data_IF_242046802329
#
_entry.id   IF_242046802329
#
_cell.length_a   1.000
_cell.length_b   1.000
_cell.length_c   1.000
_cell.angle_alpha   90.00
_cell.angle_beta   90.00
_cell.angle_gamma   90.00
#
_symmetry.space_group_name_H-M   'P 1'
#
loop_
_entity.id
_entity.type
_entity.pdbx_description
1 polymer ?
#
# COMPACT_ATOMS: atom_id res chain seq x y z
N UNK A 1 29.08 16.71 -3.40
CA UNK A 1 27.82 16.16 -2.72
C UNK A 1 26.55 16.86 -1.60
N UNK A 2 25.86 17.65 -2.06
CA UNK A 2 25.03 18.97 -1.75
C UNK A 2 24.76 18.29 0.04
N UNK A 3 24.39 19.72 0.51
CA UNK A 3 24.05 19.33 1.78
C UNK A 3 22.90 18.30 2.14
N UNK A 4 21.85 18.26 1.08
CA UNK A 4 20.65 17.64 1.19
C UNK A 4 21.17 15.99 0.48
N UNK A 5 21.96 15.71 -0.09
CA UNK A 5 22.37 14.24 0.03
C UNK A 5 22.62 13.65 1.26
N UNK A 6 23.58 14.33 2.00
CA UNK A 6 23.98 14.09 3.56
C UNK A 6 22.74 14.05 4.24
N UNK A 7 21.91 14.79 4.24
CA UNK A 7 20.74 15.26 5.18
C UNK A 7 19.64 13.43 4.47
N UNK A 8 19.54 13.48 3.40
CA UNK A 8 18.80 11.91 2.88
C UNK A 8 19.45 10.53 3.43
N UNK A 9 20.91 10.70 3.12
CA UNK A 9 21.54 9.44 3.98
C UNK A 9 20.93 9.13 5.52
N UNK A 10 20.82 10.47 6.43
CA UNK A 10 20.87 10.49 7.41
C UNK A 10 19.52 9.95 7.77
N UNK A 11 18.31 10.46 7.07
CA UNK A 11 17.23 10.29 7.53
C UNK A 11 16.41 8.84 6.96
N UNK A 12 16.88 8.40 5.73
CA UNK A 12 16.93 7.24 5.09
C UNK A 12 17.53 5.91 6.47
N UNK A 13 18.69 5.98 6.89
CA UNK A 13 19.03 5.41 8.16
C UNK A 13 18.31 5.28 9.50
N UNK A 14 17.90 6.50 9.53
CA UNK A 14 16.83 6.85 11.25
C UNK A 14 15.69 6.12 10.94
N UNK A 15 15.00 6.40 9.69
CA UNK A 15 13.40 5.03 8.99
C UNK A 15 14.10 3.40 9.33
N UNK A 16 15.27 3.05 8.90
CA UNK A 16 15.80 2.03 9.12
C UNK A 16 15.78 1.66 10.00
N UNK A 17 16.84 2.35 11.15
CA UNK A 17 16.21 1.62 12.41
C UNK A 17 15.04 1.86 13.04
N UNK A 18 14.29 3.26 13.11
CA UNK A 18 13.21 2.86 13.50
C UNK A 18 12.14 1.49 12.29
N UNK A 19 12.26 1.80 11.90
CA UNK A 19 11.65 0.14 11.39
C UNK A 19 11.80 -1.11 12.07
N UNK A 20 13.45 -1.55 12.27
CA UNK A 20 14.30 -2.13 12.59
C UNK A 20 13.75 -2.44 14.19
N UNK A 21 13.27 -1.30 14.94
CA UNK A 21 12.39 -1.35 16.11
C UNK A 21 11.42 -1.85 16.28
N UNK A 22 10.40 -1.25 15.24
CA UNK A 22 9.05 -1.48 15.56
C UNK A 22 8.76 -3.12 15.04
N UNK A 23 9.67 -3.11 13.91
CA UNK A 23 9.47 -4.74 13.83
C UNK A 23 9.69 -5.74 14.95
N UNK A 24 10.87 -5.39 15.07
CA UNK A 24 11.09 -6.01 16.82
C UNK A 24 9.98 -6.10 17.75
N UNK A 25 9.79 -4.67 18.09
CA UNK A 25 8.57 -4.43 19.01
C UNK A 25 7.20 -5.12 18.50
N UNK A 26 6.90 -5.50 17.57
CA UNK A 26 5.66 -6.03 16.84
C UNK A 26 5.67 -7.80 17.63
N UNK A 27 6.58 -8.29 17.33
CA UNK A 27 6.58 -9.29 18.12
C UNK A 27 6.70 -9.49 19.63
N UNK A 28 6.64 -8.34 20.43
CA UNK A 28 6.13 -8.42 21.60
C UNK A 28 4.86 -7.80 21.90
N UNK A 29 3.98 -6.69 21.22
CA UNK A 29 2.89 -7.01 21.17
C UNK A 29 1.84 -7.73 20.60
N UNK A 30 0.99 -8.19 21.49
CA UNK A 30 -0.11 -8.94 21.10
C UNK A 30 -0.77 -9.75 22.43
N UNK A 31 -1.99 -9.75 22.50
CA UNK A 31 -3.13 -10.82 23.46
C UNK A 31 -2.00 -11.93 24.04
N UNK A 32 -1.45 -12.51 23.25
CA UNK A 32 -1.08 -14.09 23.95
C UNK A 32 0.20 -13.81 24.18
N UNK A 33 0.83 -13.67 25.51
CA UNK A 33 1.85 -13.46 26.33
C UNK A 33 3.40 -14.06 25.73
N UNK A 34 3.97 -13.90 24.57
CA UNK A 34 5.01 -14.83 24.49
C UNK A 34 6.62 -14.42 25.43
N UNK A 35 7.25 -14.57 25.75
CA UNK A 35 8.61 -13.90 26.65
C UNK A 35 9.20 -13.40 25.90
N UNK A 36 10.40 -12.26 25.87
CA UNK A 36 11.09 -12.26 24.25
C UNK A 36 12.17 -12.81 24.57
N UNK A 37 13.08 -13.51 24.99
CA UNK A 37 13.74 -14.70 24.91
C UNK A 37 13.71 -15.99 24.13
N UNK A 38 12.03 -16.11 24.52
CA UNK A 38 11.25 -17.38 23.79
C UNK A 38 10.96 -17.08 22.40
N UNK A 39 10.84 -15.72 22.15
CA UNK A 39 10.85 -15.19 20.87
C UNK A 39 11.35 -15.41 19.61
N UNK A 40 12.72 -14.56 20.35
CA UNK A 40 14.22 -14.94 19.93
C UNK A 40 14.89 -16.58 19.45
N UNK A 41 14.68 -17.13 20.36
CA UNK A 41 14.65 -18.59 20.33
C UNK A 41 13.95 -19.06 19.03
N UNK A 42 12.70 -19.26 19.10
CA UNK A 42 11.95 -19.78 17.74
C UNK A 42 12.21 -19.16 16.55
N UNK A 43 12.45 -17.89 16.39
CA UNK A 43 12.84 -16.93 15.41
C UNK A 43 14.09 -17.86 14.87
N UNK A 44 15.14 -17.99 15.96
CA UNK A 44 16.14 -18.53 15.35
C UNK A 44 16.26 -20.06 15.34
N UNK A 45 15.33 -20.99 15.47
CA UNK A 45 15.28 -22.25 15.67
C UNK A 45 14.86 -22.45 13.84
N UNK A 46 14.73 -21.21 13.50
CA UNK A 46 14.76 -21.74 11.67
C UNK A 46 16.04 -21.69 10.84
N UNK A 47 17.12 -21.08 11.53
CA UNK A 47 18.54 -21.23 11.06
C UNK A 47 19.35 -21.60 11.88
N UNK A 48 18.80 -22.51 13.02
CA UNK A 48 19.97 -23.05 13.74
C UNK A 48 19.07 -24.23 14.62
N UNK A 49 19.93 -25.67 15.08
CA UNK A 49 19.18 -26.69 15.46
C UNK A 49 18.97 -26.41 16.94
N UNK A 50 17.97 -25.34 17.87
CA UNK A 50 17.89 -25.42 18.90
C UNK A 50 17.43 -26.60 20.12
N UNK A 51 17.59 -26.61 21.14
CA UNK A 51 16.29 -27.35 21.86
C UNK A 51 15.06 -26.67 21.81
N UNK A 52 13.83 -27.71 21.77
CA UNK A 52 12.46 -26.85 22.00
C UNK A 52 12.16 -26.93 23.38
N UNK A 53 12.58 -25.61 23.35
CA UNK A 53 12.18 -24.72 25.15
C UNK A 53 10.50 -24.43 24.89
N UNK A 54 9.76 -24.28 23.94
CA UNK A 54 8.60 -23.32 23.81
C UNK A 54 7.62 -24.31 23.17
N UNK A 55 5.90 -23.61 23.95
CA UNK A 55 5.38 -24.60 23.75
C UNK A 55 4.53 -24.24 22.14
N UNK A 56 3.82 -25.76 21.84
CA UNK A 56 3.06 -25.59 20.41
C UNK A 56 2.62 -23.98 20.08
N UNK A 57 1.65 -23.77 20.75
CA UNK A 57 0.95 -22.07 20.75
C UNK A 57 2.00 -21.13 20.79
N UNK A 58 2.98 -21.22 21.65
CA UNK A 58 3.93 -20.13 21.90
C UNK A 58 4.16 -20.31 20.29
N UNK A 59 4.86 -21.12 19.52
CA UNK A 59 5.42 -21.41 18.06
C UNK A 59 4.68 -21.15 17.24
N UNK A 60 3.38 -21.24 17.06
CA UNK A 60 1.85 -20.82 15.95
C UNK A 60 1.88 -19.39 16.71
N UNK A 61 1.69 -18.72 17.67
CA UNK A 61 1.39 -17.60 17.84
C UNK A 61 2.86 -16.53 17.51
N UNK A 62 4.33 -17.16 17.33
CA UNK A 62 5.36 -16.51 16.70
C UNK A 62 5.01 -16.58 15.25
N UNK A 63 5.44 -17.69 14.53
CA UNK A 63 5.60 -17.76 13.60
C UNK A 63 4.35 -18.00 12.82
N UNK A 64 3.41 -18.35 12.85
CA UNK A 64 2.22 -18.74 11.58
C UNK A 64 1.22 -17.49 12.04
N UNK A 65 0.97 -16.74 13.11
CA UNK A 65 0.34 -15.68 13.29
C UNK A 65 1.26 -14.18 12.83
N UNK A 66 2.02 -13.93 14.41
CA UNK A 66 2.67 -12.51 14.16
C UNK A 66 3.77 -12.42 13.14
N UNK A 67 5.03 -13.42 12.57
CA UNK A 67 5.63 -13.14 11.37
C UNK A 67 5.11 -13.11 10.19
N UNK A 68 4.03 -13.57 9.43
CA UNK A 68 3.37 -13.08 8.21
C UNK A 68 2.67 -12.08 8.68
N UNK A 69 1.72 -11.50 8.89
CA UNK A 69 1.27 -10.15 9.64
C UNK A 69 2.23 -9.01 9.06
N UNK A 70 3.25 -9.52 10.45
CA UNK A 70 4.34 -8.02 10.55
C UNK A 70 4.90 -7.63 9.29
N UNK A 71 5.63 -9.11 8.26
CA UNK A 71 5.83 -8.49 6.98
C UNK A 71 4.65 -8.33 6.32
N UNK A 72 3.59 -8.90 6.35
CA UNK A 72 2.62 -8.12 5.37
C UNK A 72 2.20 -6.34 5.44
N UNK A 73 2.32 -6.53 6.79
CA UNK A 73 2.19 -4.69 7.06
C UNK A 73 2.99 -3.84 6.49
N UNK A 74 4.56 -4.20 6.50
CA UNK A 74 5.53 -3.88 6.01
C UNK A 74 5.61 -3.72 4.62
N UNK A 75 5.38 -4.75 3.55
CA UNK A 75 4.96 -4.87 2.18
C UNK A 75 4.05 -4.35 1.91
N UNK A 76 2.82 -4.08 2.72
CA UNK A 76 1.70 -3.58 1.71
C UNK A 76 1.87 -1.76 1.98
N UNK A 77 2.67 -1.63 2.80
CA UNK A 77 2.82 0.27 3.65
C UNK A 77 4.20 0.61 2.74
N UNK A 78 5.09 -0.62 2.49
CA UNK A 78 6.01 -0.11 1.36
C UNK A 78 5.16 0.16 0.11
N UNK A 79 4.45 -0.70 -0.65
CA UNK A 79 4.02 -0.52 -1.99
C UNK A 79 3.13 0.33 -2.17
N UNK A 80 2.12 0.66 -0.97
CA UNK A 80 0.90 1.88 -0.96
C UNK A 80 1.53 3.28 -1.29
N UNK A 81 3.31 3.58 -0.62
CA UNK A 81 4.00 4.60 -0.09
C UNK A 81 4.45 4.77 -1.09
N UNK A 82 5.09 3.65 -2.02
CA UNK A 82 5.36 3.80 -3.29
C UNK A 82 5.06 4.51 -4.23
N UNK A 83 3.88 3.78 -4.48
CA UNK A 83 2.54 3.48 -5.50
C UNK A 83 2.15 5.37 -5.57
N UNK A 84 2.12 5.68 -4.55
CA UNK A 84 1.75 7.19 -3.93
C UNK A 84 2.29 8.32 -4.81
N UNK A 85 4.06 8.11 -3.88
CA UNK A 85 4.97 8.69 -4.12
C UNK A 85 5.22 8.34 -6.21
N UNK A 86 4.97 7.82 -7.07
CA UNK A 86 5.04 7.19 -8.15
C UNK A 86 4.35 8.04 -9.02
N UNK A 87 2.77 7.65 -8.69
CA UNK A 87 1.73 8.45 -8.95
C UNK A 87 2.06 10.30 -9.06
N UNK A 88 1.85 10.84 -7.73
CA UNK A 88 1.80 12.33 -7.37
C UNK A 88 3.64 12.53 -8.24
N UNK A 89 4.29 11.91 -8.99
CA UNK A 89 5.24 12.49 -10.08
C UNK A 89 5.01 12.58 -11.26
N UNK A 90 4.08 11.51 -11.50
CA UNK A 90 3.70 11.01 -13.17
C UNK A 90 2.61 12.20 -13.20
N UNK A 91 1.92 12.23 -12.56
CA UNK A 91 0.48 12.86 -12.52
C UNK A 91 0.82 15.01 -11.69
N UNK A 92 2.24 14.62 -11.39
CA UNK A 92 2.50 16.62 -11.10
C UNK A 92 2.23 17.15 -9.76
N UNK A 93 1.59 15.63 -8.87
CA UNK A 93 0.39 16.62 -8.32
C UNK A 93 0.64 15.74 -6.86
N UNK A 94 1.25 16.77 -5.95
CA UNK A 94 1.35 16.12 -4.73
C UNK A 94 -0.19 15.50 -3.83
N UNK A 95 -1.41 15.82 -4.79
CA UNK A 95 -2.70 15.10 -3.98
C UNK A 95 -2.91 13.92 -4.70
N UNK A 96 -1.85 13.16 -5.71
CA UNK A 96 -2.42 11.88 -6.41
C UNK A 96 -2.35 10.71 -5.50
N UNK A 97 -3.38 10.24 -5.54
CA UNK A 97 -3.21 8.69 -4.65
C UNK A 97 -3.39 8.07 -5.68
N UNK A 98 -2.64 6.22 -5.07
CA UNK A 98 -3.16 5.21 -5.63
C UNK A 98 -4.42 4.95 -6.71
N UNK A 99 -5.55 5.64 -5.71
CA UNK A 99 -7.15 5.27 -6.15
C UNK A 99 -7.52 6.12 -7.00
N UNK A 100 -6.44 7.45 -7.50
CA UNK A 100 -7.01 7.77 -8.74
C UNK A 100 -7.26 7.01 -9.96
N UNK A 101 -6.96 6.33 -10.28
CA UNK A 101 -7.12 5.25 -11.62
C UNK A 101 -8.43 4.13 -11.33
N UNK A 102 -8.77 3.95 -10.11
CA UNK A 102 -9.54 3.47 -9.90
C UNK A 102 -9.47 1.91 -9.13
N UNK A 103 -8.26 1.93 -9.27
CA UNK A 103 -7.51 0.30 -8.18
C UNK A 103 -8.06 -0.38 -7.64
N UNK A 104 -8.63 0.70 -6.44
CA UNK A 104 -9.32 0.15 -5.02
C UNK A 104 -10.98 0.04 -5.67
N UNK A 105 -11.27 0.66 -6.39
CA UNK A 105 -13.17 0.48 -6.95
C UNK A 105 -13.07 -0.86 -7.61
N UNK A 106 -12.22 -1.20 -8.47
CA UNK A 106 -11.95 -2.99 -9.04
C UNK A 106 -12.24 -3.69 -8.69
N UNK A 107 -10.79 -3.68 -7.32
CA UNK A 107 -10.52 -4.49 -6.24
C UNK A 107 -12.00 -4.94 -5.51
N UNK A 108 -12.61 -3.76 -5.16
CA UNK A 108 -13.73 -4.50 -3.92
C UNK A 108 -15.09 -4.40 -5.13
N UNK A 109 -15.02 -4.35 -5.95
CA UNK A 109 -16.10 -5.05 -6.76
C UNK A 109 -15.43 -6.65 -7.47
N UNK A 110 -14.29 -6.95 -7.47
CA UNK A 110 -13.81 -8.43 -7.07
C UNK A 110 -13.95 -8.97 -6.38
N UNK A 111 -13.08 -8.60 -5.27
CA UNK A 111 -13.40 -9.24 -4.22
C UNK A 111 -15.50 -9.34 -3.68
N UNK A 112 -16.15 -8.39 -4.03
CA UNK A 112 -17.83 -8.73 -3.54
C UNK A 112 -18.47 -10.07 -4.59
N UNK A 113 -17.53 -9.41 -5.77
CA UNK A 113 -18.65 -10.84 -6.76
C UNK A 113 -17.70 -12.01 -6.40
N UNK A 114 -16.47 -12.56 -5.82
CA UNK A 114 -16.00 -13.70 -5.63
C UNK A 114 -16.94 -14.25 -4.63
N UNK A 115 -16.80 -13.26 -3.18
CA UNK A 115 -17.59 -13.78 -1.82
C UNK A 115 -19.45 -13.92 -2.57
N UNK A 116 -19.88 -13.07 -3.23
CA UNK A 116 -20.93 -13.80 -3.47
C UNK A 116 -20.76 -14.89 -4.43
N UNK A 117 -19.69 -15.26 -5.38
CA UNK A 117 -19.52 -16.85 -5.93
C UNK A 117 -19.01 -17.82 -5.38
N UNK A 118 -18.78 -17.27 -3.90
CA UNK A 118 -18.47 -18.80 -2.17
C UNK A 118 -17.16 -19.47 -2.90
N UNK A 119 -16.14 -18.20 -3.67
CA UNK A 119 -14.86 -18.95 -3.90
C UNK A 119 -13.92 -18.89 -2.86
N UNK A 120 -14.21 -18.54 -1.77
CA UNK A 120 -13.13 -18.82 -0.24
C UNK A 120 -11.72 -17.60 -1.01
N UNK A 121 -10.69 -17.57 0.52
CA UNK A 121 -10.29 -16.13 0.01
C UNK A 121 -9.40 -16.44 -0.71
N UNK A 122 -8.68 -17.44 -1.30
CA UNK A 122 -7.94 -17.17 -2.38
C UNK A 122 -8.55 -16.75 -3.43
N UNK A 123 -9.57 -17.51 -4.32
CA UNK A 123 -10.13 -16.22 -4.88
C UNK A 123 -10.75 -15.40 -4.89
N UNK A 124 -11.31 -14.98 -4.09
CA UNK A 124 -11.46 -13.55 -3.17
C UNK A 124 -10.11 -12.76 -3.56
N UNK A 125 -8.93 -12.94 -3.09
CA UNK A 125 -7.48 -12.67 -3.24
C UNK A 125 -7.57 -12.04 -5.01
N UNK A 126 -7.23 -13.23 -5.45
CA UNK A 126 -7.10 -13.48 -6.75
C UNK A 126 -8.21 -12.52 -8.00
N UNK A 127 -9.44 -12.74 -7.72
CA UNK A 127 -10.44 -11.86 -8.21
C UNK A 127 -10.28 -10.13 -8.04
N UNK A 128 -10.19 -9.88 -6.77
CA UNK A 128 -9.84 -8.54 -6.42
C UNK A 128 -8.28 -7.68 -7.11
N UNK A 129 -7.60 -8.63 -6.91
CA UNK A 129 -6.40 -8.22 -7.90
C UNK A 129 -6.62 -8.11 -9.60
N UNK A 130 -7.09 -8.91 -10.34
CA UNK A 130 -7.38 -8.98 -11.28
C UNK A 130 -8.30 -7.93 -11.71
N UNK A 131 -9.52 -7.95 -10.84
CA UNK A 131 -10.63 -6.37 -11.44
C UNK A 131 -9.76 -5.39 -11.15
N UNK A 132 -8.97 -4.89 -10.13
CA UNK A 132 -8.02 -3.49 -10.15
C UNK A 132 -7.31 -3.64 -11.07
N UNK A 133 -6.66 -4.65 -11.38
CA UNK A 133 -5.56 -4.29 -12.64
C UNK A 133 -6.83 -4.50 -13.98
N UNK A 134 -7.83 -4.93 -14.28
CA UNK A 134 -8.58 -4.44 -15.82
C UNK A 134 -9.16 -3.39 -15.14
N UNK A 135 -9.64 -2.60 -14.30
CA UNK A 135 -10.19 -1.56 -14.10
C UNK A 135 -9.16 -0.39 -14.26
N UNK A 136 -7.67 -0.13 -14.07
CA UNK A 136 -6.77 0.72 -14.74
C UNK A 136 -6.17 0.07 -15.99
N UNK A 137 -6.27 -0.94 -16.72
CA UNK A 137 -6.31 -0.70 -18.24
C UNK A 137 -7.46 -0.12 -18.57
N UNK A 138 -8.49 -0.40 -18.07
CA UNK A 138 -9.55 -0.28 -19.06
C UNK A 138 -9.86 1.81 -18.37
N UNK A 139 -9.67 2.58 -17.50
CA UNK A 139 -9.27 3.95 -17.03
C UNK A 139 -7.98 4.31 -18.18
N UNK A 140 -7.06 3.80 -18.45
CA UNK A 140 -6.09 4.17 -19.30
C UNK A 140 -6.26 3.96 -20.90
N UNK A 141 -6.72 3.00 -20.94
CA UNK A 141 -7.35 2.67 -22.82
C UNK A 141 -8.61 3.85 -22.75
N UNK A 142 -9.44 4.31 -21.93
CA UNK A 142 -10.64 5.01 -22.02
C UNK A 142 -9.68 7.31 -21.96
N UNK A 143 -8.44 6.95 -21.41
CA UNK A 143 -8.37 8.21 -21.11
C UNK A 143 -7.17 8.30 -22.65
N UNK A 144 -6.42 7.75 -22.65
CA UNK A 144 -5.74 7.76 -23.87
C UNK A 144 -6.64 8.24 -25.47
N UNK A 145 -7.88 7.59 -25.24
CA UNK A 145 -8.55 8.07 -26.96
C UNK A 145 -9.28 9.18 -26.55
N UNK A 146 -9.71 9.95 -25.36
CA UNK A 146 -10.43 11.45 -25.00
C UNK A 146 -9.20 12.00 -25.30
N UNK A 147 -9.88 13.21 -26.40
CA UNK A 147 -8.54 14.61 -26.81
C UNK A 147 -8.21 15.53 -25.93
N UNK A 148 -7.72 16.23 -25.94
CA UNK A 148 -7.03 16.75 -24.73
C UNK A 148 -5.67 16.70 -23.77
N UNK A 149 -5.58 17.24 -22.65
CA UNK A 149 -4.99 17.05 -21.57
C UNK A 149 -4.79 15.65 -20.84
N UNK A 150 -4.09 14.74 -21.41
CA UNK A 150 -3.76 13.34 -21.06
C UNK A 150 -3.84 13.08 -19.65
N UNK A 151 -3.08 13.80 -18.82
CA UNK A 151 -3.18 13.66 -17.72
C UNK A 151 -4.72 14.00 -16.96
N UNK A 152 -5.45 14.98 -17.29
CA UNK A 152 -6.53 15.35 -16.58
C UNK A 152 -7.61 14.28 -17.70
N UNK A 153 -7.46 13.79 -18.33
CA UNK A 153 -8.37 12.61 -19.22
C UNK A 153 -8.08 11.22 -18.62
N UNK A 154 -7.22 10.98 -18.17
CA UNK A 154 -6.67 9.99 -16.91
C UNK A 154 -7.69 10.13 -15.60
N UNK A 155 -7.78 11.57 -15.39
CA UNK A 155 -8.35 11.37 -13.88
C UNK A 155 -9.84 11.29 -14.09
N UNK A 156 -9.97 11.96 -15.15
CA UNK A 156 -11.55 12.32 -15.26
C UNK A 156 -12.42 10.63 -15.42
N UNK A 157 -11.31 10.06 -16.71
CA UNK A 157 -12.03 8.69 -16.76
C UNK A 157 -11.86 7.51 -15.74
N UNK A 158 -10.68 7.77 -14.48
CA UNK A 158 -10.56 6.97 -13.40
C UNK A 158 -11.72 7.60 -11.97
N UNK A 159 -12.28 8.63 -12.21
CA UNK A 159 -13.13 8.94 -11.29
C UNK A 159 -14.45 8.48 -11.85
N UNK A 160 -14.94 8.54 -13.46
CA UNK A 160 -16.31 8.20 -13.89
C UNK A 160 -16.50 6.68 -13.37
N UNK A 161 -15.34 5.27 -14.30
CA UNK A 161 -14.88 3.96 -13.89
C UNK A 161 -15.38 3.68 -12.45
N UNK A 162 -14.71 4.45 -11.27
CA UNK A 162 -14.39 4.51 -10.14
C UNK A 162 -16.27 4.25 -9.54
N UNK A 163 -16.77 5.32 -10.27
CA UNK A 163 -18.24 5.48 -9.95
C UNK A 163 -19.27 4.18 -10.39
N UNK A 164 -18.45 3.55 -11.69
CA UNK A 164 -19.21 2.38 -11.83
C UNK A 164 -19.30 1.40 -11.44
N UNK A 165 -17.61 1.18 -10.91
CA UNK A 165 -17.70 -0.28 -9.75
C UNK A 165 -18.26 -0.08 -8.47
N UNK A 166 -17.67 0.86 -7.84
CA UNK A 166 -18.87 1.50 -6.57
C UNK A 166 -20.03 1.24 -7.02
N UNK A 167 -20.83 1.89 -7.72
CA UNK A 167 -22.44 1.36 -7.87
C UNK A 167 -22.73 -0.63 -7.93
N UNK A 168 -21.67 -1.02 -9.23
CA UNK A 168 -21.68 -2.41 -9.38
C UNK A 168 -21.73 -3.17 -7.73
N UNK A 169 -20.56 -2.52 -7.21
CA UNK A 169 -20.29 -3.20 -5.71
C UNK A 169 -21.32 -2.93 -4.82
N UNK A 170 -22.02 -1.95 -4.80
CA UNK A 170 -23.36 -1.48 -3.86
C UNK A 170 -24.77 -2.62 -4.51
N UNK A 171 -24.42 -2.67 -6.00
CA UNK A 171 -25.57 -3.86 -6.08
C UNK A 171 -25.16 -5.01 -5.69
N UNK A 172 -24.07 -5.78 -5.48
CA UNK A 172 -23.59 -6.96 -5.22
C UNK A 172 -23.75 -7.13 -3.95
N UNK A 173 -23.53 -5.70 -3.12
CA UNK A 173 -24.07 -5.81 -1.57
C UNK A 173 -25.89 -5.75 -1.31
N UNK A 174 -26.68 -5.46 -2.34
CA UNK A 174 -27.83 -5.12 -2.17
C UNK A 174 -28.24 -6.85 -2.49
N UNK A 175 -28.06 -7.45 -3.12
CA UNK A 175 -28.42 -9.24 -3.42
C UNK A 175 -27.78 -10.10 -2.47
N UNK A 176 -26.34 -10.16 -1.99
CA UNK A 176 -25.89 -10.17 -0.74
C UNK A 176 -26.67 -11.17 0.18
N UNK A 177 -26.36 -12.52 0.41
CA UNK A 177 -27.19 -12.96 1.90
C UNK A 177 -26.79 -11.90 2.99
N UNK A 178 -27.76 -11.64 3.82
CA UNK A 178 -27.60 -10.18 5.00
C UNK A 178 -26.93 -11.24 5.89
N UNK A 179 -26.87 -12.37 6.13
CA UNK A 179 -26.50 -13.29 7.57
C UNK A 179 -24.80 -13.49 7.19
N UNK A 180 -24.25 -13.95 6.00
CA UNK A 180 -23.07 -14.36 5.92
C UNK A 180 -22.20 -13.42 5.16
N UNK A 181 -22.67 -13.10 3.64
CA UNK A 181 -22.32 -12.46 2.76
C UNK A 181 -21.79 -11.28 3.02
N UNK A 182 -22.90 -10.63 3.22
CA UNK A 182 -23.22 -9.17 3.36
C UNK A 182 -21.76 -8.43 4.90
N UNK A 183 -22.49 -9.15 5.77
CA UNK A 183 -20.97 -8.99 6.81
C UNK A 183 -19.08 -9.61 5.92
N UNK A 184 -19.18 -10.02 5.69
CA UNK A 184 -17.90 -10.63 5.17
C UNK A 184 -17.22 -9.51 3.92
N UNK A 185 -18.22 -9.20 2.86
CA UNK A 185 -18.55 -8.11 2.02
C UNK A 185 -17.76 -6.57 2.60
N UNK A 186 -18.82 -5.99 3.75
CA UNK A 186 -18.37 -5.07 4.70
C UNK A 186 -17.16 -5.29 5.37
N UNK A 187 -16.71 -6.12 6.16
CA UNK A 187 -15.14 -6.36 6.54
C UNK A 187 -14.44 -6.06 5.73
N UNK A 188 -14.40 -7.17 4.53
CA UNK A 188 -12.95 -6.40 3.43
C UNK A 188 -13.29 -5.58 3.12
N UNK A 189 -13.81 -4.96 2.74
CA UNK A 189 -14.01 -3.04 2.61
C UNK A 189 -13.09 -2.28 3.60
N UNK A 190 -13.25 -2.82 4.73
CA UNK A 190 -12.61 -2.21 6.02
C UNK A 190 -10.65 -2.31 5.86
N UNK A 191 -10.74 -3.46 5.54
CA UNK A 191 -9.14 -3.49 4.81
C UNK A 191 -8.36 -4.17 6.59
N UNK A 192 -8.22 -5.22 6.39
CA UNK A 192 -7.52 -6.04 7.32
C UNK A 192 -6.20 -6.52 7.08
N UNK A 193 -5.25 -7.04 8.34
CA UNK A 193 -4.51 -7.89 8.11
C UNK A 193 -4.46 -9.24 8.36
N UNK A 194 -5.52 -9.56 9.52
CA UNK A 194 -6.25 -10.63 10.26
C UNK A 194 -5.82 -12.20 9.07
N UNK A 195 -6.05 -13.34 10.02
CA UNK A 195 -5.87 -14.44 8.96
C UNK A 195 -4.98 -14.65 7.71
N UNK A 196 -3.59 -13.38 7.98
CA UNK A 196 -2.67 -13.84 7.23
C UNK A 196 -1.95 -15.14 6.88
N UNK A 197 -1.62 -15.82 6.61
CA UNK A 197 -0.93 -16.78 6.18
C UNK A 197 0.49 -16.60 5.37
N UNK A 198 1.61 -17.84 6.17
CA UNK A 198 2.92 -16.76 5.47
C UNK A 198 3.26 -17.72 3.70
N UNK A 199 2.31 -18.66 3.83
CA UNK A 199 2.33 -18.84 1.71
C UNK A 199 1.68 -17.82 1.05
N UNK A 200 0.65 -17.04 1.55
CA UNK A 200 -0.35 -15.82 1.22
C UNK A 200 0.98 -14.91 0.60
N UNK A 201 1.54 -14.56 1.98
CA UNK A 201 3.17 -13.55 1.80
C UNK A 201 3.32 -13.86 1.21
N UNK A 202 4.49 -15.12 0.28
CA UNK A 202 4.99 -15.35 -0.18
C UNK A 202 4.76 -15.25 -1.42
N UNK A 203 3.26 -16.03 -2.05
CA UNK A 203 2.61 -15.21 -3.24
C UNK A 203 2.64 -14.05 -3.92
N UNK A 204 2.10 -12.99 -3.05
CA UNK A 204 1.48 -11.96 -3.23
C UNK A 204 3.30 -11.21 -3.26
N UNK A 205 4.33 -11.06 -2.16
CA UNK A 205 5.52 -10.91 -2.45
C UNK A 205 6.29 -10.64 -3.85
N UNK A 206 5.79 -11.97 -4.61
CA UNK A 206 6.65 -12.40 -5.67
C UNK A 206 6.01 -10.36 -6.90
N UNK A 207 4.74 -10.67 -6.80
CA UNK A 207 3.96 -9.68 -7.40
C UNK A 207 4.17 -8.62 -6.86
N UNK A 208 4.22 -7.84 -5.83
CA UNK A 208 4.68 -6.70 -5.05
C UNK A 208 6.28 -6.36 -5.72
N UNK A 209 7.15 -7.47 -5.36
CA UNK A 209 8.84 -7.06 -5.90
C UNK A 209 8.72 -6.83 -7.52
N UNK A 210 7.84 -7.28 -8.32
CA UNK A 210 7.58 -6.69 -9.95
C UNK A 210 6.83 -5.95 -9.94
N UNK A 211 6.62 -5.19 -9.12
CA UNK A 211 6.29 -3.43 -8.93
C UNK A 211 7.15 -2.71 -8.53
N UNK A 212 7.21 -2.91 -7.24
CA UNK A 212 8.79 -2.00 -6.67
C UNK A 212 10.13 -2.08 -7.39
N UNK A 213 10.42 -3.25 -7.87
CA UNK A 213 11.63 -3.45 -7.82
C UNK A 213 11.86 -2.51 -9.77
N UNK A 214 11.14 -2.33 -10.39
CA UNK A 214 11.31 -1.11 -11.57
C UNK A 214 11.35 -0.06 -11.22
N UNK A 215 10.14 0.21 -9.60
CA UNK A 215 10.08 1.33 -9.76
C UNK A 215 11.20 2.35 -8.90
N UNK A 216 11.93 1.48 -8.43
CA UNK A 216 13.03 1.25 -7.58
C UNK A 216 14.45 2.06 -8.44
N UNK A 217 14.40 1.41 -9.49
CA UNK A 217 15.29 1.24 -10.49
C UNK A 217 14.94 2.78 -11.48
N UNK A 218 13.88 2.41 -11.37
CA UNK A 218 13.46 4.02 -12.18
C UNK A 218 13.25 5.32 -11.35
N UNK A 219 13.42 5.14 -10.27
CA UNK A 219 13.64 6.41 -9.19
C UNK A 219 14.35 7.70 -9.68
N UNK A 220 15.44 7.60 -10.52
CA UNK A 220 16.18 8.62 -10.82
C UNK A 220 15.17 9.13 -11.78
N UNK A 221 14.75 8.84 -12.92
CA UNK A 221 14.39 8.96 -14.10
C UNK A 221 12.49 9.58 -13.77
N UNK A 222 12.14 9.28 -12.79
CA UNK A 222 11.09 10.08 -11.98
C UNK A 222 10.99 11.54 -12.06
N UNK A 223 12.62 12.14 -11.91
CA UNK A 223 12.49 13.68 -11.31
C UNK A 223 12.57 14.26 -12.92
N UNK A 224 12.62 13.43 -14.06
CA UNK A 224 12.29 14.08 -15.63
C UNK A 224 11.29 14.30 -15.48
N UNK A 225 10.07 13.52 -14.95
CA UNK A 225 8.52 13.46 -15.28
C UNK A 225 8.24 14.68 -14.88
N UNK A 226 8.73 15.23 -13.56
CA UNK A 226 8.42 16.79 -12.93
C UNK A 226 8.91 17.99 -13.42
N UNK A 227 9.17 18.10 -14.96
CA UNK A 227 10.06 18.97 -15.17
C UNK A 227 9.14 19.15 -16.34
N UNK A 228 8.20 18.21 -16.90
CA UNK A 228 7.95 18.09 -18.33
C UNK A 228 7.81 17.36 -19.37
N UNK A 229 7.17 17.22 -20.34
CA UNK A 229 7.27 16.16 -21.77
C UNK A 229 8.40 16.83 -22.47
N UNK A 230 8.68 18.06 -22.56
CA UNK A 230 9.26 18.62 -23.92
C UNK A 230 10.65 18.93 -23.09
N UNK A 231 11.11 19.06 -21.71
CA UNK A 231 12.34 19.31 -20.82
C UNK A 231 12.94 17.51 -20.84
N UNK A 232 11.57 16.42 -20.90
CA UNK A 232 12.51 14.93 -20.90
C UNK A 232 12.94 14.58 -21.95
N UNK A 233 12.22 15.31 -22.97
CA UNK A 233 12.60 14.77 -24.29
C UNK A 233 14.00 15.07 -24.92
N UNK A 234 14.01 16.49 -24.12
CA UNK A 234 15.35 17.14 -24.70
C UNK A 234 16.61 16.66 -23.73
N UNK A 235 16.38 15.62 -22.99
CA UNK A 235 17.31 15.07 -22.05
C UNK A 235 17.59 13.04 -22.32
N UNK A 236 16.91 13.09 -23.70
CA UNK A 236 16.82 11.73 -24.15
C UNK A 236 15.49 10.55 -23.81
N UNK A 237 14.77 11.13 -22.67
CA UNK A 237 14.13 10.22 -22.23
C UNK A 237 12.51 10.48 -22.92
N UNK A 238 12.12 9.20 -23.00
CA UNK A 238 10.70 8.71 -24.12
C UNK A 238 9.80 9.49 -22.81
N UNK A 239 9.27 10.39 -22.62
CA UNK A 239 8.33 10.66 -21.37
C UNK A 239 6.48 9.57 -21.30
N UNK A 240 6.42 9.40 -22.47
CA UNK A 240 5.04 8.51 -22.55
C UNK A 240 5.59 7.34 -22.11
N UNK A 241 6.31 6.75 -22.07
CA UNK A 241 6.32 5.11 -21.98
C UNK A 241 7.21 4.83 -20.71
N UNK A 242 8.18 5.99 -20.18
CA UNK A 242 8.37 6.08 -18.34
C UNK A 242 7.35 6.21 -17.65
N UNK A 243 6.11 6.90 -18.55
CA UNK A 243 5.03 7.43 -17.66
C UNK A 243 3.99 5.56 -17.68
N UNK A 244 3.87 5.44 -18.94
CA UNK A 244 3.47 3.96 -18.99
C UNK A 244 3.70 3.08 -17.66
N UNK A 245 4.88 2.90 -17.72
CA UNK A 245 5.71 1.86 -16.65
C UNK A 245 5.70 2.02 -15.88
N UNK A 246 5.55 3.18 -15.37
CA UNK A 246 5.46 4.13 -13.49
C UNK A 246 4.08 3.32 -13.80
N UNK A 247 3.12 4.17 -14.10
CA UNK A 247 1.46 3.49 -14.07
C UNK A 247 1.47 2.01 -13.38
N UNK A 248 2.06 1.18 -14.75
CA UNK A 248 2.12 -0.24 -14.69
C UNK A 248 2.44 -1.12 -13.55
N UNK A 249 4.08 -0.34 -13.07
CA UNK A 249 4.27 -0.89 -11.61
C UNK A 249 3.76 -0.48 -10.96
N UNK A 250 3.42 0.93 -10.48
CA UNK A 250 2.05 1.46 -9.55
C UNK A 250 1.00 0.44 -9.20
N UNK A 251 0.69 0.26 -10.38
CA UNK A 251 -0.58 -0.37 -10.27
C UNK A 251 -1.15 -1.69 -9.94
N UNK A 252 0.11 -3.04 -10.19
CA UNK A 252 0.73 -3.56 -9.98
C UNK A 252 0.69 -3.70 -8.73
N UNK A 253 1.44 -2.72 -7.74
CA UNK A 253 2.32 -3.09 -6.48
C UNK A 253 0.65 -2.65 -5.32
N UNK A 254 0.02 -1.53 -5.69
CA UNK A 254 -1.25 -1.47 -5.62
C UNK A 254 -2.49 -2.51 -5.62
N UNK A 255 -2.90 -2.71 -6.63
CA UNK A 255 -3.65 -4.29 -7.12
C UNK A 255 -3.30 -5.88 -5.87
N UNK A 256 -2.01 -5.77 -5.86
CA UNK A 256 -1.11 -6.52 -5.06
C UNK A 256 -1.27 -5.96 -3.26
N UNK A 257 -1.39 -5.43 -3.07
CA UNK A 257 -1.86 -4.52 -1.99
C UNK A 257 -2.91 -4.68 -1.10
N UNK A 258 -3.90 -4.36 -2.10
CA UNK A 258 -5.28 -4.12 -2.16
C UNK A 258 -5.84 -5.72 -1.82
N UNK A 259 -5.66 -6.69 -2.78
CA UNK A 259 -5.98 -8.09 -2.84
C UNK A 259 -5.47 -8.65 -1.80
N UNK A 260 -4.72 -8.32 -1.02
CA UNK A 260 -4.41 -9.33 0.33
C UNK A 260 -5.06 -8.43 1.74
N UNK A 261 -5.04 -7.01 1.46
CA UNK A 261 -4.99 -6.18 2.89
C UNK A 261 -6.71 -5.62 2.89
N UNK A 262 -7.33 -5.62 1.62
CA UNK A 262 -8.72 -4.63 1.77
C UNK A 262 -8.10 -3.71 1.31
N UNK A 263 -9.07 -3.14 1.57
CA UNK A 263 -9.20 -1.10 0.84
C UNK A 263 -8.49 -0.34 2.61
N UNK A 264 -7.08 -0.22 1.91
CA UNK A 264 -6.12 0.39 3.12
C UNK A 264 -5.62 2.09 2.41
N UNK A 265 -6.53 2.94 2.90
CA UNK A 265 -6.57 4.12 2.01
C UNK A 265 -5.50 5.01 3.06
N UNK A 266 -5.62 6.23 2.34
CA UNK A 266 -4.58 7.61 2.80
C UNK A 266 -2.97 7.24 3.30
N UNK A 267 -2.39 5.78 2.98
CA UNK A 267 -1.16 5.46 3.25
C UNK A 267 0.05 6.35 2.18
N UNK A 268 -0.84 6.07 0.57
CA UNK A 268 -0.09 6.14 -0.62
C UNK A 268 -0.37 8.22 -0.47
N UNK A 269 -0.95 8.41 0.16
CA UNK A 269 -1.07 9.96 0.20
C UNK A 269 -0.40 10.89 1.27
N UNK A 270 -0.35 10.16 2.06
CA UNK A 270 0.05 11.37 3.41
C UNK A 270 1.95 10.55 3.13
N UNK A 271 2.32 9.67 3.24
CA UNK A 271 3.17 8.88 3.39
C UNK A 271 4.49 9.59 2.52
N UNK A 272 3.85 9.50 1.25
CA UNK A 272 4.72 10.52 0.09
C UNK A 272 5.24 11.89 0.30
N UNK A 273 4.14 12.57 1.10
CA UNK A 273 4.06 14.00 1.31
C UNK A 273 4.86 13.97 2.21
N UNK A 274 4.53 13.66 3.56
CA UNK A 274 5.57 13.73 4.61
C UNK A 274 7.02 13.55 3.90
N UNK A 275 7.16 12.77 3.76
CA UNK A 275 8.85 12.15 3.09
C UNK A 275 9.55 13.29 2.26
N UNK A 276 8.84 14.28 1.35
CA UNK A 276 8.66 15.17 0.53
C UNK A 276 9.13 16.47 1.40
N UNK A 277 8.77 16.62 2.41
CA UNK A 277 9.12 17.64 3.73
C UNK A 277 10.23 16.96 4.14
N UNK A 278 10.55 16.06 4.45
CA UNK A 278 11.96 15.41 4.92
C UNK A 278 13.00 15.70 4.32
N UNK A 279 13.00 15.01 3.01
CA UNK A 279 14.15 14.63 1.92
C UNK A 279 14.35 15.03 0.99
N UNK A 280 12.74 16.12 0.43
CA UNK A 280 12.85 17.16 -0.22
C UNK A 280 11.91 16.17 -1.75
N UNK A 281 12.03 16.71 -2.72
CA UNK A 281 11.51 16.82 -3.97
C UNK A 281 12.08 15.45 -4.92
N UNK A 282 13.26 15.14 -4.71
CA UNK A 282 14.60 14.15 -5.43
C UNK A 282 13.65 12.84 -5.12
N UNK A 283 13.34 12.28 -6.41
CA UNK A 283 12.52 10.84 -6.14
C UNK A 283 13.87 9.57 -6.17
N UNK A 284 15.52 10.31 -6.17
CA UNK A 284 16.80 9.16 -5.77
C UNK A 284 16.19 8.69 -4.39
N UNK A 285 15.99 9.99 -3.27
CA UNK A 285 16.13 9.63 -1.90
C UNK A 285 14.32 9.96 -1.76
N UNK A 286 13.52 10.32 -2.24
CA UNK A 286 12.37 10.22 -1.96
C UNK A 286 11.34 8.76 -1.98
N UNK A 287 11.89 8.57 -2.87
CA UNK A 287 11.20 7.03 -3.17
C UNK A 287 11.47 5.99 -2.02
N UNK A 288 12.95 5.90 -1.75
CA UNK A 288 13.47 5.04 -0.31
C UNK A 288 12.69 5.64 0.61
N UNK A 289 12.76 6.58 1.04
CA UNK A 289 12.61 7.49 1.97
C UNK A 289 10.55 6.99 2.11
N UNK A 290 9.85 7.11 1.23
CA UNK A 290 8.66 6.53 1.10
C UNK A 290 8.22 5.31 1.65
N UNK A 291 8.97 4.33 0.82
CA UNK A 291 9.10 2.94 0.96
C UNK A 291 9.45 2.74 2.36
N UNK A 292 10.31 3.01 3.16
CA UNK A 292 10.72 3.02 4.57
C UNK A 292 9.41 3.60 5.57
N UNK A 293 9.62 4.56 5.55
CA UNK A 293 8.10 5.56 6.31
C UNK A 293 7.13 4.57 5.77
N UNK A 294 6.52 4.06 4.56
CA UNK A 294 5.35 3.60 4.85
C UNK A 294 5.04 2.31 5.26
N UNK A 295 6.39 1.60 5.20
CA UNK A 295 6.16 0.35 6.22
C UNK A 295 6.60 0.30 7.77
N UNK A 296 6.91 1.91 8.23
CA UNK A 296 6.78 1.50 9.45
C UNK A 296 5.44 2.13 9.80
N UNK A 297 4.99 3.05 9.12
CA UNK A 297 3.63 3.82 9.22
C UNK A 297 2.61 2.62 9.08
N UNK A 298 2.76 1.75 8.26
CA UNK A 298 1.25 0.78 8.65
C UNK A 298 1.97 -0.20 9.61
N UNK A 299 3.26 -0.88 9.99
CA UNK A 299 3.24 -1.52 10.84
C UNK A 299 2.50 -1.17 12.17
N UNK A 300 3.12 0.39 12.37
CA UNK A 300 2.33 1.18 13.58
C UNK A 300 1.05 1.24 13.54
N UNK A 301 0.48 1.30 12.67
CA UNK A 301 -1.30 1.13 12.40
C UNK A 301 -1.58 -0.32 13.01
N UNK A 302 -1.04 -1.21 12.03
CA UNK A 302 -1.21 -2.65 12.99
C UNK A 302 -1.79 -3.32 14.24
N UNK A 303 -0.22 -2.84 14.30
CA UNK A 303 0.24 -2.94 16.06
C UNK A 303 -0.81 -1.89 17.12
N UNK A 304 -1.18 -0.77 16.60
CA UNK A 304 -2.50 -0.25 17.34
C UNK A 304 -4.07 -1.20 17.13
N UNK A 305 -4.05 -1.35 15.18
CA UNK A 305 -5.25 -2.45 15.04
C UNK A 305 -5.58 -3.94 16.33
N UNK A 306 -4.95 -4.04 16.56
CA UNK A 306 -4.16 -5.24 17.35
C UNK A 306 -4.72 -4.94 18.56
N UNK A 307 -4.06 -3.92 19.33
CA UNK A 307 -3.69 -3.87 21.14
C UNK A 307 -4.95 -2.86 21.45
N UNK A 308 -5.37 -1.83 20.48
CA UNK A 308 -5.96 -0.92 20.75
C UNK A 308 -7.44 -0.72 21.89
N UNK A 309 -8.28 -2.12 21.13
CA UNK A 309 -9.67 -2.54 22.07
C UNK A 309 -9.49 -3.99 21.81
N UNK A 310 -10.99 -4.61 22.57
CA UNK A 310 -10.73 -5.78 23.03
C UNK A 310 -11.16 -7.01 21.46
N UNK A 311 -11.74 -6.06 20.70
CA UNK A 311 -11.93 -6.74 18.94
C UNK A 311 -10.86 -6.11 18.09
N UNK A 312 -10.16 -6.80 16.75
CA UNK A 312 -9.35 -5.57 15.94
C UNK A 312 -10.16 -4.79 15.38
N UNK A 313 -9.86 -3.71 15.20
CA UNK A 313 -9.99 -2.10 14.73
C UNK A 313 -9.67 -2.70 13.28
N UNK A 314 -10.29 -2.27 12.10
CA UNK A 314 -9.86 -2.46 10.70
C UNK A 314 -9.02 -1.37 10.21
N UNK A 315 -7.65 -1.88 9.87
CA UNK A 315 -6.57 -0.50 9.42
C UNK A 315 -7.08 0.51 8.77
N UNK A 316 -8.35 -0.03 7.66
CA UNK A 316 -8.73 1.33 6.96
C UNK A 316 -9.43 2.60 7.60
N UNK A 317 -9.89 1.96 8.87
CA UNK A 317 -10.78 2.90 9.23
C UNK A 317 -9.61 4.03 10.61
N UNK A 318 -8.63 3.13 11.13
CA UNK A 318 -7.34 3.94 11.80
C UNK A 318 -6.15 4.80 10.39
N UNK A 319 -6.28 4.24 9.42
CA UNK A 319 -5.65 5.23 8.66
C UNK A 319 -6.27 6.35 7.99
N UNK A 320 -7.67 5.99 7.97
CA UNK A 320 -8.76 7.46 7.78
C UNK A 320 -8.69 8.22 8.60
N UNK A 321 -8.88 7.86 10.04
CA UNK A 321 -8.55 8.87 11.06
C UNK A 321 -7.12 9.21 11.59
N UNK A 322 -6.56 8.66 10.90
CA UNK A 322 -4.96 9.85 10.92
C UNK A 322 -4.74 10.55 9.58
N UNK A 323 -5.22 9.91 8.48
CA UNK A 323 -5.38 10.38 7.08
C UNK A 323 -5.85 11.51 6.99
N UNK A 324 -6.90 11.58 7.19
CA UNK A 324 -8.02 13.18 6.93
C UNK A 324 -7.68 14.09 7.85
N UNK A 325 -7.70 14.17 9.52
CA UNK A 325 -7.24 15.54 10.03
C UNK A 325 -5.97 15.47 9.73
N UNK A 326 -4.92 14.94 9.50
CA UNK A 326 -3.52 15.15 8.77
C UNK A 326 -3.37 16.46 7.53
N UNK A 327 -4.59 15.43 6.78
CA UNK A 327 -4.82 16.06 5.11
C UNK A 327 -5.54 17.44 4.98
N UNK A 328 -6.13 17.83 6.22
CA UNK A 328 -6.91 18.89 6.47
C UNK A 328 -5.75 19.99 7.15
N UNK A 329 -5.25 19.27 8.31
CA UNK A 329 -4.17 20.60 8.94
C UNK A 329 -3.41 20.94 7.65
N UNK A 330 -2.86 20.21 6.62
CA UNK A 330 -2.04 20.68 5.79
C UNK A 330 -2.58 21.24 4.91
N UNK A 331 -3.47 21.29 4.17
CA UNK A 331 -4.73 22.48 3.90
C UNK A 331 -4.61 24.05 4.45
N UNK A 332 -5.39 23.78 5.23
CA UNK A 332 -5.52 24.84 6.25
C UNK A 332 -3.66 25.71 6.56
N UNK A 333 -2.43 25.18 6.63
CA UNK A 333 -1.49 25.41 6.96
C UNK A 333 -0.86 26.35 5.39
N UNK A 334 -1.46 25.84 4.31
CA UNK A 334 -0.54 26.52 3.14
C UNK A 334 -1.36 27.48 2.57
N UNK A 335 -3.09 28.00 3.65
CA UNK A 335 -3.78 28.82 2.79
C UNK A 335 -2.88 29.72 3.65
N UNK A 336 -2.30 29.96 4.78
CA UNK A 336 -1.78 31.12 5.50
C UNK A 336 0.01 31.98 5.27
N UNK A 337 0.24 31.62 3.85
CA UNK A 337 1.02 31.94 3.41
C UNK A 337 0.52 32.78 1.63
N UNK A 338 -0.18 33.97 1.78
CA UNK A 338 -0.18 34.48 0.85
C UNK A 338 -0.03 36.13 1.18
#
# INVERSE_FOLDING_TARGET
MSKTEHTGGRVLLALGVLLAALFILSFRLGRYGVDAGTTCRILLSRLLPLEQTWTGNEYTAVLNIRLPRIVLACLVGCCLSSAGAAYQGVFQNPMASPDVLGASSGASFGAALAILAGVGNQGTTLSAFFWSLATVVLVYLVGQRAPGDRVLNLVLAGMVISSLFTAATSYLKLVADPTNQLPEITYWLMGSLSGTRLADVARIATAMAAGLFPLFLLRWKLNLLTLGDDEARAMGVNAPRLRFLTVVCATLVTAASIAVSGMIGWVGLVVPHLCRKLVGSNFRVLLPCSMLAGAAFLLLVDNLSRNLLATEIPIGILTAFTGAPFFLYLMLRKGGAR
#
